data_IF_537447775880
#
_entry.id   IF_537447775880
#
_cell.length_a   1.000
_cell.length_b   1.000
_cell.length_c   1.000
_cell.angle_alpha   90.00
_cell.angle_beta   90.00
_cell.angle_gamma   90.00
#
_symmetry.space_group_name_H-M   'P 1'
#
loop_
_entity.id
_entity.type
_entity.pdbx_description
1 polymer ?
#
# COMPACT_ATOMS: atom_id res chain seq x y z
N UNK A 1 -3.57 8.59 -19.33
CA UNK A 1 -2.91 8.13 -18.47
C UNK A 1 -3.90 7.21 -18.21
N UNK A 2 -4.22 5.90 -17.98
CA UNK A 2 -5.42 4.82 -17.89
C UNK A 2 -5.36 3.14 -17.24
N UNK A 3 -3.89 3.18 -17.43
CA UNK A 3 -3.09 2.08 -16.90
C UNK A 3 -3.03 1.54 -15.41
N UNK A 4 -2.97 2.56 -14.67
CA UNK A 4 -2.44 2.89 -12.81
C UNK A 4 -3.50 1.93 -12.46
N UNK A 5 -5.02 2.20 -12.91
CA UNK A 5 -6.32 1.61 -11.98
C UNK A 5 -6.38 0.24 -12.18
N UNK A 6 -5.90 -0.42 -13.16
CA UNK A 6 -6.40 -1.81 -13.16
C UNK A 6 -4.87 -2.61 -12.19
N UNK A 7 -4.00 -1.72 -11.67
CA UNK A 7 -2.71 -2.77 -11.15
C UNK A 7 -2.94 -2.65 -9.99
N UNK A 8 -3.77 -2.22 -9.28
CA UNK A 8 -4.49 -2.26 -7.53
C UNK A 8 -5.35 -3.50 -7.05
N UNK A 9 -4.24 -4.10 -6.21
CA UNK A 9 -5.25 -5.02 -5.19
C UNK A 9 -5.67 -4.57 -4.08
N UNK A 10 -7.11 -4.37 -3.98
CA UNK A 10 -7.57 -4.36 -2.52
C UNK A 10 -6.95 -5.54 -1.61
N UNK A 11 -6.63 -5.06 -0.50
CA UNK A 11 -6.57 -6.13 0.83
C UNK A 11 -7.62 -6.13 1.34
N UNK A 12 -8.23 -6.96 2.21
CA UNK A 12 -8.71 -7.57 2.97
C UNK A 12 -8.20 -8.02 4.62
N UNK A 13 -8.49 -7.12 5.97
CA UNK A 13 -7.88 -7.60 6.83
C UNK A 13 -8.69 -9.03 7.40
N UNK A 14 -7.55 -10.17 7.67
CA UNK A 14 -7.89 -11.53 7.63
C UNK A 14 -7.25 -11.68 8.97
N UNK A 15 -6.59 -11.29 9.76
CA UNK A 15 -6.55 -11.40 11.20
C UNK A 15 -5.39 -10.63 11.76
N UNK A 16 -5.53 -10.11 13.11
CA UNK A 16 -4.80 -9.15 14.11
C UNK A 16 -4.74 -9.80 15.48
N UNK A 17 -2.77 -9.96 15.57
CA UNK A 17 -2.32 -10.29 16.97
C UNK A 17 -1.98 -9.06 17.16
N UNK A 18 -2.47 -8.77 19.01
CA UNK A 18 -2.30 -7.57 19.82
C UNK A 18 -1.15 -8.09 20.47
N UNK A 19 0.09 -7.31 20.47
CA UNK A 19 1.27 -7.31 21.36
C UNK A 19 1.13 -5.92 22.32
N UNK A 20 1.81 -6.10 23.48
CA UNK A 20 1.90 -4.75 24.42
C UNK A 20 2.53 -3.86 23.82
N UNK A 21 3.22 -3.78 22.51
CA UNK A 21 4.58 -2.50 21.82
C UNK A 21 3.28 -2.38 20.37
N UNK A 22 2.45 -2.82 19.96
CA UNK A 22 1.68 -3.33 18.93
C UNK A 22 1.07 -4.25 18.45
N UNK A 23 0.42 -4.45 16.91
CA UNK A 23 -0.43 -5.29 16.49
C UNK A 23 0.73 -5.66 15.23
N UNK A 24 0.24 -7.15 14.94
CA UNK A 24 0.74 -7.27 13.84
C UNK A 24 -0.91 -7.89 12.59
N UNK A 25 -0.86 -6.76 11.44
CA UNK A 25 -1.84 -7.06 10.88
C UNK A 25 -1.53 -7.90 9.77
N UNK A 26 -2.56 -9.28 9.36
CA UNK A 26 -2.53 -9.65 8.36
C UNK A 26 -3.48 -9.81 7.52
N UNK A 27 -3.01 -9.22 6.13
CA UNK A 27 -4.08 -9.03 5.54
C UNK A 27 -3.88 -9.70 4.40
N UNK A 28 -4.90 -10.37 3.29
CA UNK A 28 -5.12 -11.01 1.85
C UNK A 28 -5.41 -10.05 1.22
N UNK A 29 -5.25 -9.77 0.11
CA UNK A 29 -5.22 -9.69 -1.73
C UNK A 29 -4.95 -10.45 -2.54
N UNK A 30 -6.21 -10.13 -3.45
CA UNK A 30 -6.15 -11.17 -4.55
C UNK A 30 -6.12 -10.06 -5.64
N UNK A 31 -5.36 -11.20 -7.21
CA UNK A 31 -5.41 -10.74 -8.39
C UNK A 31 -4.87 -11.54 -9.48
N UNK A 32 -4.57 -10.75 -10.69
CA UNK A 32 -3.53 -11.88 -11.11
C UNK A 32 -2.11 -10.51 -11.50
N UNK A 33 -1.27 -11.65 -11.19
CA UNK A 33 0.15 -11.08 -11.61
C UNK A 33 0.31 -10.14 -12.86
N UNK A 34 0.69 -9.26 -13.08
CA UNK A 34 1.07 -8.99 -14.40
C UNK A 34 2.03 -9.60 -15.04
N UNK A 35 2.56 -9.31 -16.46
CA UNK A 35 3.71 -10.01 -16.70
C UNK A 35 5.07 -9.50 -16.12
N UNK A 36 5.11 -7.94 -15.92
CA UNK A 36 6.24 -7.67 -15.26
C UNK A 36 6.23 -7.81 -13.56
N UNK A 37 5.60 -8.26 -13.29
CA UNK A 37 5.92 -9.42 -12.12
C UNK A 37 5.58 -8.32 -10.61
N UNK A 38 4.61 -7.09 -11.17
CA UNK A 38 5.13 -5.64 -10.30
C UNK A 38 3.14 -5.55 -9.50
N UNK A 39 2.70 -5.40 -8.44
CA UNK A 39 1.45 -5.54 -8.29
C UNK A 39 1.51 -4.49 -6.85
N UNK A 40 0.86 -3.43 -7.23
CA UNK A 40 0.24 -2.34 -5.86
C UNK A 40 -0.64 -2.94 -5.05
N UNK A 41 -0.64 -3.06 -3.39
CA UNK A 41 -1.38 -3.58 -2.66
C UNK A 41 -2.06 -2.06 -1.92
N UNK A 42 -3.55 -1.75 -2.30
CA UNK A 42 -4.07 -1.36 -1.33
C UNK A 42 -4.55 -1.46 0.25
N UNK A 43 -4.98 -1.02 1.45
CA UNK A 43 -6.07 -0.78 2.27
C UNK A 43 -4.46 -1.35 3.37
N UNK A 44 -3.38 -1.14 3.00
CA UNK A 44 -2.37 -1.60 4.18
C UNK A 44 -2.50 -0.60 5.62
N UNK A 45 -1.61 -0.72 6.42
CA UNK A 45 -2.05 0.25 8.16
C UNK A 45 -1.05 1.36 7.59
N UNK A 46 -1.98 2.72 8.04
CA UNK A 46 -1.25 3.72 7.28
C UNK A 46 0.17 3.65 7.80
N UNK A 47 0.23 3.68 8.91
CA UNK A 47 2.09 3.38 10.19
C UNK A 47 2.36 1.76 9.86
N UNK A 48 3.64 1.91 9.58
CA UNK A 48 4.26 0.19 10.07
C UNK A 48 5.66 0.39 10.59
N UNK A 49 5.87 -0.30 11.10
CA UNK A 49 7.18 -0.13 12.19
C UNK A 49 8.26 -0.65 10.60
N UNK A 50 9.71 -0.03 10.85
CA UNK A 50 10.08 -0.55 9.82
C UNK A 50 10.64 -1.70 9.41
N UNK A 51 11.13 -2.23 8.43
CA UNK A 51 11.00 -3.66 8.18
C UNK A 51 9.88 -4.88 8.98
N UNK A 52 9.11 -4.05 9.25
CA UNK A 52 8.13 -5.31 9.76
C UNK A 52 6.95 -6.18 7.93
N UNK A 53 7.47 -4.90 7.76
CA UNK A 53 6.31 -5.90 6.45
C UNK A 53 7.38 -6.88 5.83
N UNK A 54 6.25 -8.07 5.70
CA UNK A 54 6.67 -9.71 4.94
C UNK A 54 5.33 -9.78 3.97
N UNK A 55 5.55 -10.34 3.22
CA UNK A 55 4.43 -11.00 1.79
C UNK A 55 4.90 -12.01 1.87
N UNK A 56 3.72 -12.96 1.31
CA UNK A 56 4.39 -14.63 0.90
C UNK A 56 2.80 -14.75 -0.26
N UNK A 57 3.20 -15.65 -1.19
CA UNK A 57 2.18 -16.31 -2.21
C UNK A 57 1.31 -17.31 -1.48
N UNK A 58 -0.25 -17.01 -1.35
CA UNK A 58 -1.12 -18.56 -0.41
C UNK A 58 -1.25 -19.59 -2.01
N UNK A 59 -1.30 -19.64 -3.02
CA UNK A 59 -2.45 -20.10 -3.88
C UNK A 59 -1.97 -20.21 -5.23
N UNK A 60 -0.86 -19.46 -5.99
CA UNK A 60 -0.05 -19.86 -7.13
C UNK A 60 1.18 -20.60 -6.90
N UNK A 61 1.07 -21.71 -7.60
CA UNK A 61 2.46 -22.86 -7.54
C UNK A 61 3.63 -21.66 -8.90
N UNK A 62 4.81 -22.00 -8.42
CA UNK A 62 5.73 -21.50 -9.57
C UNK A 62 6.15 -19.84 -9.27
N UNK A 63 4.95 -18.80 -7.96
CA UNK A 63 5.76 -17.72 -8.30
C UNK A 63 5.97 -17.21 -6.99
N UNK A 64 7.03 -16.67 -6.54
CA UNK A 64 7.33 -16.23 -5.22
C UNK A 64 7.64 -14.67 -5.09
N UNK A 65 7.33 -14.31 -3.85
CA UNK A 65 7.87 -12.87 -3.34
C UNK A 65 9.11 -12.63 -3.45
N UNK A 66 10.17 -11.67 -4.38
CA UNK A 66 10.88 -11.20 -4.04
C UNK A 66 11.59 -10.15 -3.57
N UNK A 67 10.47 -9.27 -3.27
CA UNK A 67 10.60 -7.78 -2.53
C UNK A 67 9.44 -7.44 -2.01
N UNK A 68 9.03 -6.78 -0.94
CA UNK A 68 8.11 -6.12 -1.03
C UNK A 68 8.38 -4.31 -0.22
N UNK A 69 8.03 -3.53 -0.68
CA UNK A 69 8.13 -2.31 0.26
C UNK A 69 6.69 -1.30 0.04
N UNK A 70 6.89 -0.57 1.19
CA UNK A 70 5.53 0.12 1.09
C UNK A 70 5.81 1.47 0.49
N UNK A 71 5.15 1.82 -0.44
CA UNK A 71 5.07 2.73 -1.42
C UNK A 71 3.74 3.87 -0.42
N UNK A 72 4.49 5.06 -0.28
CA UNK A 72 3.62 6.41 0.62
C UNK A 72 3.14 7.11 -0.93
N UNK A 73 1.94 7.06 -1.49
CA UNK A 73 1.60 7.65 -2.52
C UNK A 73 0.99 9.31 -1.69
N UNK A 74 1.76 9.87 -1.77
CA UNK A 74 1.52 11.67 -1.83
C UNK A 74 0.93 11.92 -3.07
N UNK A 75 0.35 12.61 -3.31
CA UNK A 75 -0.12 13.34 -4.98
C UNK A 75 -0.10 14.58 -4.28
N UNK A 76 0.47 15.64 -4.52
CA UNK A 76 0.12 16.90 -4.08
C UNK A 76 -1.35 16.77 -4.26
N UNK A 77 -1.72 17.81 -3.43
CA UNK A 77 -3.45 18.30 -3.89
C UNK A 77 -3.37 18.87 -5.06
N UNK A 78 -3.77 18.81 -6.42
CA UNK A 78 -4.35 19.32 -7.76
C UNK A 78 -4.10 21.07 -7.84
N UNK A 79 -3.24 21.21 -7.88
CA UNK A 79 -3.37 23.02 -8.76
C UNK A 79 -4.39 23.83 -8.39
N UNK A 80 -4.75 23.78 -7.07
CA UNK A 80 -6.09 24.40 -6.21
C UNK A 80 -5.69 24.75 -4.49
N UNK A 81 -3.82 24.86 -4.38
CA UNK A 81 -4.13 25.56 -3.30
C UNK A 81 -4.86 26.56 -2.95
N UNK A 82 -5.81 26.95 -2.30
CA UNK A 82 -6.87 28.12 -2.13
C UNK A 82 -5.51 29.38 -1.84
N UNK A 83 -6.19 29.88 -2.97
CA UNK A 83 -5.07 31.49 -2.73
C UNK A 83 -4.89 32.34 -0.91
N UNK A 84 -6.16 31.92 -0.28
CA UNK A 84 -6.17 32.35 1.20
C UNK A 84 -4.86 32.07 1.98
N UNK A 85 -3.72 31.09 1.61
CA UNK A 85 -3.05 30.69 2.51
C UNK A 85 -1.70 31.51 2.14
N UNK A 86 -1.85 32.37 0.69
CA UNK A 86 -0.69 33.55 0.59
C UNK A 86 -0.59 34.91 0.92
N UNK A 87 -1.51 34.59 1.83
CA UNK A 87 -1.49 36.18 2.67
C UNK A 87 -0.25 36.55 3.58
N UNK A 88 0.57 36.91 3.30
CA UNK A 88 2.14 37.51 3.70
C UNK A 88 1.51 38.54 4.74
N UNK A 89 2.63 37.84 6.26
CA UNK A 89 2.20 38.85 7.43
C UNK A 89 2.97 40.03 7.10
N UNK A 90 1.76 41.27 7.29
CA UNK A 90 2.37 42.41 7.30
C UNK A 90 2.76 42.21 9.14
#
# INVERSE_FOLDING_TARGET
MSEETGRRWGSTLDSVVVYAQGAVCRRLARGTVPRDGRVRVAGLPRTLDPGSLRARVLGASGVRVTEARVEVASAPLDDGAPDALRREVE
#
